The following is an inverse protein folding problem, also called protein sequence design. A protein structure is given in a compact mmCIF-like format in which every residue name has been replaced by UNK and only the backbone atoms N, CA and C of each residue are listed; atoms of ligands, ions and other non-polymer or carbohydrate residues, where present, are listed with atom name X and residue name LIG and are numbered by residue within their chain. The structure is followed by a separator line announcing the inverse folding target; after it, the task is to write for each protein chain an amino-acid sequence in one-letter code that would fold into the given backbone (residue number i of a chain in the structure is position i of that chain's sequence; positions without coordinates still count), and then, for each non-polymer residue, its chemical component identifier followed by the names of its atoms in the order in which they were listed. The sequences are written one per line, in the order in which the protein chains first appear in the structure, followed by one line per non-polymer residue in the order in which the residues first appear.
data_IF_035742439834
#
_entry.id   IF_035742439834
#
_cell.length_a   1.000
_cell.length_b   1.000
_cell.length_c   1.000
_cell.angle_alpha   90.00
_cell.angle_beta   90.00
_cell.angle_gamma   90.00
#
_symmetry.space_group_name_H-M   'P 1'
#
loop_
_entity.id
_entity.type
_entity.pdbx_description
1 polymer ?
#
# COMPACT_ATOMS: atom_id res chain seq x y z
N UNK A 1 19.50 -2.43 -0.85
CA UNK A 1 19.15 -1.77 0.46
C UNK A 1 18.48 -2.59 1.40
N UNK A 2 18.46 -2.01 2.98
CA UNK A 2 17.55 -3.07 3.90
C UNK A 2 15.92 -2.14 4.05
N UNK A 3 14.61 -2.78 4.49
CA UNK A 3 13.91 -2.29 4.82
C UNK A 3 13.62 -1.62 5.88
N UNK A 4 12.83 -0.10 6.26
CA UNK A 4 13.15 0.41 7.21
C UNK A 4 12.38 -0.98 8.71
N UNK A 5 12.11 -0.46 9.88
CA UNK A 5 11.33 -0.85 10.61
C UNK A 5 9.97 -0.95 10.59
N UNK A 6 9.70 0.31 9.95
CA UNK A 6 7.84 0.26 9.49
C UNK A 6 7.90 -0.66 8.82
N UNK A 7 8.35 -0.50 7.38
CA UNK A 7 8.05 -1.68 6.50
C UNK A 7 8.36 -2.71 6.78
N UNK A 8 9.29 -3.45 7.39
CA UNK A 8 9.28 -4.58 7.56
C UNK A 8 7.94 -5.12 8.44
N UNK A 9 7.61 -4.17 9.57
CA UNK A 9 6.28 -4.34 10.64
C UNK A 9 5.29 -4.86 9.11
N UNK A 10 5.29 -3.94 8.42
CA UNK A 10 4.35 -3.99 7.31
C UNK A 10 4.05 -5.22 6.51
N UNK A 11 5.77 -5.56 5.82
CA UNK A 11 5.25 -6.88 5.19
C UNK A 11 5.18 -7.93 5.80
N UNK A 12 5.50 -7.99 7.37
CA UNK A 12 5.17 -9.16 8.33
C UNK A 12 3.96 -9.55 8.43
N UNK A 13 2.53 -8.54 8.11
CA UNK A 13 1.52 -8.38 8.47
C UNK A 13 0.07 -9.28 6.87
N UNK A 14 1.26 -8.91 6.40
CA UNK A 14 0.61 -9.49 4.52
C UNK A 14 1.16 -10.89 4.85
N UNK A 15 -0.13 -11.92 3.89
CA UNK A 15 0.24 -13.09 3.44
C UNK A 15 1.20 -13.21 3.02
N UNK A 16 1.90 -15.05 3.71
CA UNK A 16 3.34 -15.20 3.43
C UNK A 16 4.00 -15.18 1.96
N UNK A 17 2.88 -15.70 1.16
CA UNK A 17 3.33 -15.37 -0.03
C UNK A 17 3.21 -14.21 -1.17
N UNK A 18 2.86 -12.82 -0.43
CA UNK A 18 3.15 -11.69 -0.78
C UNK A 18 4.64 -10.98 -0.32
N UNK A 19 4.94 -11.61 0.36
CA UNK A 19 5.85 -10.32 1.23
C UNK A 19 6.95 -10.46 0.66
N UNK A 20 7.68 -11.25 -0.32
CA UNK A 20 9.06 -11.19 -1.34
C UNK A 20 8.60 -9.88 -1.89
N UNK A 21 7.28 -9.93 -2.53
CA UNK A 21 6.82 -8.91 -3.71
C UNK A 21 6.50 -7.43 -2.99
N UNK A 22 6.06 -7.86 -1.91
CA UNK A 22 6.07 -6.29 -1.15
C UNK A 22 6.80 -5.71 -0.68
N UNK A 23 7.94 -6.10 -0.40
CA UNK A 23 9.23 -5.85 0.37
C UNK A 23 10.29 -5.57 -0.61
N UNK A 24 9.70 -5.49 -2.04
CA UNK A 24 10.25 -5.42 -3.22
C UNK A 24 9.99 -3.86 -3.16
N UNK A 25 8.58 -4.00 -3.19
CA UNK A 25 7.87 -2.63 -3.86
C UNK A 25 8.38 -1.80 -2.83
N UNK A 26 8.22 -1.65 -1.55
CA UNK A 26 8.70 -0.89 0.17
C UNK A 26 9.92 -0.21 -0.52
N UNK A 27 10.91 -1.42 -0.63
CA UNK A 27 12.64 -1.01 -0.90
C UNK A 27 12.95 -0.14 -1.96
N UNK A 28 11.94 -0.63 -3.12
CA UNK A 28 12.09 0.44 -4.37
C UNK A 28 11.85 2.06 -4.21
N UNK A 29 11.13 1.60 -2.73
CA UNK A 29 9.69 3.37 -2.93
C UNK A 29 9.07 3.21 -4.22
N UNK A 30 8.20 2.36 -4.47
CA UNK A 30 7.38 1.92 -5.32
C UNK A 30 6.40 3.91 -5.66
N UNK A 31 6.16 3.94 -7.46
CA UNK A 31 4.79 5.03 -6.77
C UNK A 31 3.30 4.19 -6.62
N UNK A 32 2.28 4.92 -5.98
CA UNK A 32 1.22 4.33 -5.72
C UNK A 32 0.19 5.51 -5.77
N UNK A 33 -0.88 4.68 -6.28
CA UNK A 33 -2.48 5.50 -6.74
C UNK A 33 -3.36 5.10 -5.39
N UNK A 34 -3.98 5.98 -4.41
CA UNK A 34 -5.03 5.94 -4.20
C UNK A 34 -6.56 6.17 -4.72
N UNK A 35 -7.17 4.98 -4.62
CA UNK A 35 -8.67 5.05 -4.97
C UNK A 35 -9.21 4.62 -4.52
N UNK A 36 -10.79 4.59 -4.41
CA UNK A 36 -12.00 3.76 -3.58
C UNK A 36 -12.14 1.99 -4.73
N UNK A 37 -11.95 1.42 -3.64
CA UNK A 37 -11.70 -0.08 -4.17
C UNK A 37 -13.28 -0.30 -3.95
N UNK A 38 -13.66 -0.95 -5.40
CA UNK A 38 -15.37 -1.52 -5.46
C UNK A 38 -14.88 -3.38 -5.59
N UNK A 39 -13.66 -3.73 -5.51
CA UNK A 39 -13.47 -5.34 -5.87
C UNK A 39 -13.64 -6.20 -5.00
N UNK A 40 -13.49 -5.62 -3.04
CA UNK A 40 -13.73 -6.70 -2.05
C UNK A 40 -15.18 -5.67 -1.50
N UNK A 41 -16.10 -6.47 -0.71
CA UNK A 41 -17.25 -5.90 -0.53
C UNK A 41 -17.14 -5.25 1.26
N UNK A 42 -17.55 -4.70 2.13
CA UNK A 42 -18.02 -4.35 3.32
C UNK A 42 -16.98 -4.51 4.54
N UNK A 43 -16.62 -5.71 4.50
CA UNK A 43 -15.50 -6.23 5.53
C UNK A 43 -14.26 -5.65 5.12
N UNK A 44 -13.61 -4.97 3.67
CA UNK A 44 -12.67 -4.35 3.44
C UNK A 44 -12.75 -2.45 3.54
N UNK A 45 -11.99 -1.81 4.28
CA UNK A 45 -12.17 -0.70 3.94
C UNK A 45 -12.09 -0.37 2.47
N UNK A 46 -12.61 0.74 2.42
CA UNK A 46 -12.97 1.63 1.07
C UNK A 46 -11.73 2.26 -0.11
N UNK A 47 -10.89 2.59 0.48
CA UNK A 47 -9.65 2.66 0.15
C UNK A 47 -8.93 2.07 -0.46
N UNK A 48 -8.15 1.82 -1.35
CA UNK A 48 -6.65 1.17 -1.41
C UNK A 48 -5.66 1.78 -1.89
N UNK A 49 -4.06 1.13 -1.44
CA UNK A 49 -2.80 1.69 -1.56
C UNK A 49 -2.56 0.79 -3.14
N UNK A 50 -2.70 0.99 -4.02
CA UNK A 50 -2.11 0.27 -5.18
C UNK A 50 -1.03 0.64 -5.65
N UNK A 51 0.19 0.08 -6.23
CA UNK A 51 1.47 0.21 -6.91
C UNK A 51 1.28 0.66 -8.78
N UNK A 52 1.45 1.31 -8.87
CA UNK A 52 1.03 2.05 -10.64
C UNK A 52 1.75 1.36 -11.08
N UNK A 53 0.92 1.40 -11.97
CA UNK A 53 0.97 0.65 -13.25
C UNK A 53 0.96 -1.47 -13.18
N UNK A 54 0.77 -1.44 -11.66
CA UNK A 54 0.59 -2.85 -11.71
C UNK A 54 -1.05 -3.08 -10.88
N UNK A 55 -1.44 -4.59 -10.39
CA UNK A 55 -2.50 -5.02 -10.18
C UNK A 55 -2.19 -5.19 -8.46
N UNK A 56 -0.81 -4.92 -7.80
CA UNK A 56 -0.50 -5.36 -6.69
C UNK A 56 -1.32 -3.84 -5.30
N UNK A 57 -1.91 -4.64 -4.41
CA UNK A 57 -1.87 -3.57 -3.42
C UNK A 57 -1.09 -3.86 -2.13
N UNK A 58 -1.08 -2.56 -1.85
CA UNK A 58 0.23 -2.14 -0.40
C UNK A 58 -1.13 -2.71 0.54
N UNK A 59 -1.93 -1.84 0.80
CA UNK A 59 -2.77 -1.92 1.94
C UNK A 59 -4.11 -1.35 1.44
N UNK A 60 -5.42 -1.74 2.83
CA UNK A 60 -6.38 -1.00 2.52
C UNK A 60 -7.22 0.39 3.48
N UNK A 61 -7.53 1.53 3.47
CA UNK A 61 -7.49 2.37 4.56
C UNK A 61 -9.08 2.91 4.46
N UNK A 62 -9.46 3.09 5.44
CA UNK A 62 -10.70 3.80 5.56
C UNK A 62 -11.10 4.77 5.42
N UNK A 63 -10.10 6.09 4.61
CA UNK A 63 -9.69 7.22 4.57
C UNK A 63 -9.03 7.63 3.25
N UNK A 64 -9.16 8.50 2.29
CA UNK A 64 -8.30 8.55 1.33
C UNK A 64 -7.05 9.25 2.18
N UNK A 65 -6.92 10.04 2.95
CA UNK A 65 -6.02 11.00 4.19
C UNK A 65 -5.12 9.46 4.79
N UNK A 66 -5.85 8.73 5.48
CA UNK A 66 -5.25 7.65 6.46
C UNK A 66 -4.13 6.73 5.21
N UNK A 67 -5.11 6.47 3.93
CA UNK A 67 -4.28 5.95 2.90
C UNK A 67 -3.08 6.31 2.62
N UNK A 68 -3.08 8.00 2.33
CA UNK A 68 -1.88 9.02 1.80
C UNK A 68 -1.02 8.84 3.22
N UNK A 69 -1.35 9.20 3.94
CA UNK A 69 0.01 8.53 5.61
C UNK A 69 0.18 7.70 5.79
N UNK A 70 -0.15 6.70 5.80
CA UNK A 70 0.20 4.99 5.59
C UNK A 70 1.39 5.13 4.33
N UNK A 71 1.34 5.46 3.29
CA UNK A 71 2.15 5.46 2.24
C UNK A 71 3.55 6.58 2.22
N UNK A 72 2.82 7.72 3.31
CA UNK A 72 4.03 8.45 3.19
C UNK A 72 4.89 7.61 3.91
N UNK A 73 4.49 7.10 5.50
CA UNK A 73 5.59 6.48 6.43
C UNK A 73 5.98 5.10 5.84
N UNK A 74 5.28 4.70 4.81
CA UNK A 74 6.49 3.50 4.11
C UNK A 74 7.30 3.89 3.17
N UNK A 75 7.39 5.14 2.94
CA UNK A 75 8.51 5.94 1.95
C UNK A 75 8.02 5.82 0.38
N UNK A 76 6.74 5.48 0.26
CA UNK A 76 6.04 5.56 -1.40
C UNK A 76 5.84 7.20 -1.71
N UNK A 77 5.68 7.09 -2.78
CA UNK A 77 5.40 7.93 -3.72
C UNK A 77 4.08 8.11 -3.90
N UNK A 78 3.06 8.97 -3.54
CA UNK A 78 1.77 9.26 -4.17
C UNK A 78 1.84 9.90 -5.24
N UNK A 79 1.05 9.16 -6.23
CA UNK A 79 0.70 9.95 -7.82
C UNK A 79 -0.51 10.46 -8.17
N UNK A 80 -1.58 10.16 -7.26
CA UNK A 80 -3.11 10.92 -7.43
C UNK A 80 -3.85 9.52 -6.42
N UNK A 81 -4.71 10.68 -6.20
CA UNK A 81 -5.76 10.40 -4.74
C UNK A 81 -6.81 10.61 -5.28
N UNK A 82 -8.19 9.64 -5.89
CA UNK A 82 -9.39 9.42 -5.71
C UNK A 82 -10.15 10.16 -4.74
N UNK A 83 -10.28 11.04 -4.70
CA UNK A 83 -11.32 11.80 -3.55
C UNK A 83 -12.64 11.39 -3.48
#
# INVERSE_FOLDING_TARGET
MSLTPTQFSHVSKVFPECRAEMARFLEDGAEVLIYRQNECGDDVPPYAIAVAGTAFWIDCCQTAEAAEALAGSLGLEVLDVER
#
